data_IF_342532813736
#
_entry.id   IF_342532813736
#
_cell.length_a   1.000
_cell.length_b   1.000
_cell.length_c   1.000
_cell.angle_alpha   90.00
_cell.angle_beta   90.00
_cell.angle_gamma   90.00
#
_symmetry.space_group_name_H-M   'P 1'
#
loop_
_entity.id
_entity.type
_entity.pdbx_description
1 polymer ?
#
# COMPACT_ATOMS: atom_id res chain seq x y z
N UNK A 1 25.39 -20.12 12.89
CA UNK A 1 25.28 -19.62 14.87
C UNK A 1 26.15 -19.13 15.31
N UNK A 2 27.66 -19.47 14.23
CA UNK A 2 28.65 -18.55 14.52
C UNK A 2 28.61 -17.10 14.25
N UNK A 3 28.19 -17.00 13.24
CA UNK A 3 27.55 -15.30 12.38
C UNK A 3 26.60 -14.76 13.52
N UNK A 4 25.55 -15.37 14.35
CA UNK A 4 25.04 -14.63 15.45
C UNK A 4 25.24 -14.53 16.46
N UNK A 5 26.85 -15.40 16.95
CA UNK A 5 27.39 -14.98 18.14
C UNK A 5 28.77 -13.80 17.88
N UNK A 6 28.72 -13.49 16.70
CA UNK A 6 29.64 -12.44 16.15
C UNK A 6 28.96 -10.65 16.21
N UNK A 7 28.06 -11.18 15.76
CA UNK A 7 26.95 -9.88 15.66
C UNK A 7 25.96 -9.37 17.23
N UNK A 8 26.16 -10.24 17.78
CA UNK A 8 25.27 -9.91 19.01
C UNK A 8 25.82 -9.81 20.34
N UNK A 9 27.11 -10.56 20.48
CA UNK A 9 28.02 -10.91 22.35
C UNK A 9 27.04 -11.70 23.40
N UNK A 10 26.62 -12.46 23.24
CA UNK A 10 26.24 -13.51 24.17
C UNK A 10 26.46 -15.07 24.43
N UNK A 11 26.63 -15.54 25.69
CA UNK A 11 27.13 -16.61 26.44
C UNK A 11 26.26 -17.83 26.38
N UNK A 12 27.00 -19.55 26.06
CA UNK A 12 26.28 -20.13 25.68
C UNK A 12 25.74 -20.65 26.71
N UNK A 13 24.48 -21.09 27.23
CA UNK A 13 24.06 -21.64 27.94
C UNK A 13 23.38 -23.29 27.01
N UNK A 14 23.62 -24.55 27.75
CA UNK A 14 23.01 -25.86 26.88
C UNK A 14 22.15 -26.34 26.81
N UNK A 15 21.17 -25.98 25.51
CA UNK A 15 20.35 -26.70 25.53
C UNK A 15 20.08 -27.66 24.77
N UNK A 16 19.88 -28.90 26.19
CA UNK A 16 19.72 -30.73 26.19
C UNK A 16 19.18 -30.85 26.99
N UNK A 17 17.69 -31.46 26.84
CA UNK A 17 16.58 -31.67 28.00
C UNK A 17 15.21 -30.44 28.24
N UNK A 18 14.50 -30.47 27.28
CA UNK A 18 13.48 -30.06 27.57
C UNK A 18 12.83 -30.26 26.33
N UNK A 19 12.29 -31.34 25.69
CA UNK A 19 11.04 -31.64 24.79
C UNK A 19 10.59 -33.11 25.11
N UNK A 20 9.52 -32.55 25.82
CA UNK A 20 8.63 -34.04 26.43
C UNK A 20 7.72 -33.51 27.92
N UNK A 21 7.14 -32.54 27.40
CA UNK A 21 6.04 -32.22 28.40
C UNK A 21 5.22 -30.74 28.09
N UNK A 22 3.90 -30.74 27.56
CA UNK A 22 2.85 -30.10 27.78
C UNK A 22 2.14 -29.47 26.08
N UNK A 23 0.89 -30.40 25.60
CA UNK A 23 -0.38 -30.14 25.17
C UNK A 23 -0.88 -29.86 26.19
N UNK A 24 -1.70 -28.50 25.41
CA UNK A 24 -2.66 -27.76 26.46
C UNK A 24 -2.34 -26.29 26.54
N UNK A 25 -2.52 -25.30 25.97
CA UNK A 25 -3.04 -23.99 26.36
C UNK A 25 -3.92 -23.11 25.11
N UNK A 26 -4.90 -22.72 25.35
CA UNK A 26 -5.67 -21.84 24.49
C UNK A 26 -5.41 -20.50 24.04
N UNK A 27 -5.45 -19.88 22.78
CA UNK A 27 -5.09 -18.49 21.99
C UNK A 27 -6.36 -17.40 23.46
N UNK A 28 -5.60 -16.59 23.34
CA UNK A 28 -6.24 -15.43 23.51
C UNK A 28 -6.37 -14.38 22.50
N UNK A 29 -8.14 -14.81 22.35
CA UNK A 29 -8.69 -13.38 21.09
C UNK A 29 -8.73 -12.18 22.39
N UNK A 30 -8.46 -10.84 21.78
CA UNK A 30 -9.00 -9.42 22.44
C UNK A 30 -8.28 -8.61 22.15
N UNK A 31 -8.87 -7.37 21.80
CA UNK A 31 -10.14 -6.11 20.97
C UNK A 31 -9.53 -4.78 20.88
N UNK A 32 -9.75 -3.94 19.65
CA UNK A 32 -9.49 -3.32 19.70
C UNK A 32 -10.91 -2.15 20.00
N UNK A 33 -10.30 -1.27 20.86
CA UNK A 33 -10.80 -0.79 21.84
C UNK A 33 -11.95 0.48 20.65
N UNK A 34 -13.49 0.82 20.88
CA UNK A 34 -14.67 0.55 20.48
C UNK A 34 -14.83 2.16 20.33
N UNK A 35 -14.17 3.00 21.48
CA UNK A 35 -14.75 4.02 21.82
C UNK A 35 -13.82 5.07 20.96
N UNK A 36 -12.54 4.55 19.91
CA UNK A 36 -12.10 5.72 19.23
C UNK A 36 -12.74 5.94 17.85
N UNK A 37 -13.91 4.48 17.57
CA UNK A 37 -14.69 4.96 16.20
C UNK A 37 -15.95 6.06 16.21
N UNK A 38 -16.43 6.29 17.35
CA UNK A 38 -17.27 7.29 18.11
C UNK A 38 -17.25 8.78 17.63
N UNK A 39 -16.07 9.11 17.72
CA UNK A 39 -15.81 10.49 17.15
C UNK A 39 -15.84 10.92 15.77
N UNK A 40 -15.19 9.91 14.59
CA UNK A 40 -15.27 9.93 13.43
C UNK A 40 -16.59 10.26 13.10
N UNK A 41 -17.62 8.90 13.50
CA UNK A 41 -18.59 8.70 13.51
C UNK A 41 -19.74 9.99 13.35
N UNK A 42 -19.29 10.95 14.50
CA UNK A 42 -20.26 11.80 15.17
C UNK A 42 -20.01 13.41 13.92
N UNK A 43 -18.63 13.14 13.67
CA UNK A 43 -18.13 14.07 12.68
C UNK A 43 -18.89 13.95 11.36
N UNK A 44 -18.94 12.62 11.00
CA UNK A 44 -19.74 13.06 9.70
C UNK A 44 -21.24 12.53 9.74
N UNK A 45 -21.37 12.67 10.82
CA UNK A 45 -23.34 12.49 11.08
C UNK A 45 -23.45 14.14 10.98
N UNK A 46 -22.74 15.16 11.57
CA UNK A 46 -23.26 16.19 11.59
C UNK A 46 -22.57 17.30 10.02
N UNK A 47 -22.37 16.97 9.52
CA UNK A 47 -22.14 17.07 7.51
C UNK A 47 -23.40 16.37 6.79
N UNK A 48 -24.16 15.73 7.30
CA UNK A 48 -24.82 15.28 6.42
C UNK A 48 -26.81 15.47 6.64
N UNK A 49 -26.54 16.68 7.46
CA UNK A 49 -28.15 16.62 8.38
C UNK A 49 -28.48 18.29 8.43
N UNK A 50 -27.83 18.79 7.56
CA UNK A 50 -29.08 19.87 6.53
C UNK A 50 -29.64 19.92 5.22
N UNK A 51 -30.70 20.20 4.95
CA UNK A 51 -31.48 20.10 4.27
C UNK A 51 -31.95 18.90 3.03
N UNK A 52 -32.47 18.33 3.91
CA UNK A 52 -33.44 17.49 2.69
C UNK A 52 -34.98 17.48 3.24
N UNK A 53 -36.10 18.52 2.74
CA UNK A 53 -37.79 18.00 3.72
C UNK A 53 -38.12 16.98 2.80
N UNK A 54 -38.90 16.31 3.21
CA UNK A 54 -39.57 14.75 3.37
C UNK A 54 -40.82 15.30 2.14
N UNK A 55 -40.63 14.76 1.14
CA UNK A 55 -42.16 14.36 0.53
C UNK A 55 -41.33 13.21 -0.71
N UNK A 56 -41.51 11.93 -0.36
CA UNK A 56 -42.16 11.08 -1.68
C UNK A 56 -42.01 9.56 -0.31
N UNK A 57 -43.54 9.14 -0.37
CA UNK A 57 -44.05 8.20 -0.16
C UNK A 57 -44.40 7.13 -1.10
N UNK A 58 -43.67 5.91 -1.30
CA UNK A 58 -44.14 5.05 -2.17
C UNK A 58 -44.18 3.40 -1.74
N UNK A 59 -44.63 2.34 -1.68
CA UNK A 59 -44.44 1.16 -1.30
C UNK A 59 -43.30 0.20 -2.22
N UNK A 60 -42.69 -0.85 -1.78
CA UNK A 60 -41.87 -1.84 -2.15
C UNK A 60 -43.12 -2.55 -3.07
N UNK A 61 -42.57 -3.54 -4.15
CA UNK A 61 -42.91 -4.61 -5.08
C UNK A 61 -41.11 -4.93 -5.89
N UNK A 62 -40.78 -6.34 -5.24
CA UNK A 62 -39.99 -7.26 -6.62
C UNK A 62 -39.68 -7.21 -7.60
N UNK A 63 -37.98 -7.62 -7.45
CA UNK A 63 -37.75 -8.72 -8.48
C UNK A 63 -37.30 -8.48 -9.90
N UNK A 64 -35.63 -8.90 -10.49
CA UNK A 64 -35.30 -8.76 -11.36
C UNK A 64 -34.81 -7.78 -12.07
N UNK A 65 -33.14 -7.87 -12.23
CA UNK A 65 -32.28 -8.64 -13.13
C UNK A 65 -31.63 -7.87 -14.29
N UNK A 66 -30.77 -7.62 -14.78
CA UNK A 66 -29.96 -7.30 -15.70
C UNK A 66 -29.15 -6.36 -15.45
N UNK A 67 -27.77 -6.51 -15.16
CA UNK A 67 -26.72 -6.15 -16.10
C UNK A 67 -26.64 -6.19 -17.25
N UNK A 68 -26.01 -4.76 -17.74
CA UNK A 68 -25.21 -5.02 -18.95
C UNK A 68 -24.78 -3.69 -19.45
N UNK A 69 -23.33 -3.21 -19.33
CA UNK A 69 -22.18 -3.34 -20.91
C UNK A 69 -22.68 -2.08 -21.36
N UNK A 70 -21.24 -1.25 -21.32
CA UNK A 70 -20.74 -0.40 -22.14
C UNK A 70 -20.25 -1.43 -23.30
N UNK A 71 -20.87 -1.31 -24.53
CA UNK A 71 -19.87 -1.24 -25.48
C UNK A 71 -19.58 -0.24 -26.57
N UNK A 72 -18.52 0.89 -27.16
CA UNK A 72 -18.29 1.02 -28.05
C UNK A 72 -17.65 -0.01 -29.10
N UNK A 73 -18.43 0.43 -30.60
CA UNK A 73 -17.46 0.32 -31.37
C UNK A 73 -17.87 0.43 -32.61
N UNK A 74 -17.93 1.42 -33.58
CA UNK A 74 -17.47 1.62 -35.01
C UNK A 74 -18.14 0.92 -36.22
N UNK A 75 -18.61 1.60 -37.17
CA UNK A 75 -18.79 1.39 -37.88
C UNK A 75 -18.47 0.49 -38.97
N UNK A 76 -18.62 0.19 -40.24
CA UNK A 76 -18.34 -0.46 -41.62
C UNK A 76 -18.59 -1.81 -42.03
N UNK A 77 -19.55 -1.68 -42.98
CA UNK A 77 -20.07 -2.45 -43.96
C UNK A 77 -20.67 -4.09 -44.13
N UNK A 78 -22.23 -3.92 -44.38
CA UNK A 78 -22.62 -4.29 -45.42
C UNK A 78 -24.08 -3.94 -45.79
N UNK A 79 -24.05 -4.09 -47.10
CA UNK A 79 -25.25 -4.07 -47.97
C UNK A 79 -25.88 -4.99 -48.60
N UNK A 80 -26.74 -5.31 -48.18
CA UNK A 80 -28.15 -5.81 -49.37
C UNK A 80 -29.15 -6.76 -48.63
N UNK A 81 -30.40 -6.87 -48.43
CA UNK A 81 -31.63 -7.41 -48.75
C UNK A 81 -32.12 -8.29 -48.28
N UNK A 82 -33.03 -8.32 -47.51
CA UNK A 82 -34.71 -8.86 -47.89
C UNK A 82 -35.51 -8.00 -46.99
N UNK A 83 -36.67 -7.46 -47.15
CA UNK A 83 -38.13 -6.41 -46.95
C UNK A 83 -39.06 -7.83 -46.26
N UNK A 84 -39.32 -7.57 -45.14
CA UNK A 84 -40.96 -7.73 -44.34
C UNK A 84 -40.37 -6.90 -43.47
N UNK A 85 -41.96 -5.92 -43.57
CA UNK A 85 -42.77 -5.75 -43.71
C UNK A 85 -43.55 -5.46 -42.33
N UNK A 86 -43.17 -4.05 -41.81
CA UNK A 86 -44.34 -3.59 -40.58
C UNK A 86 -44.66 -2.27 -40.90
N UNK A 87 -45.78 -1.78 -40.86
CA UNK A 87 -46.74 -0.90 -41.66
C UNK A 87 -45.98 0.53 -40.49
N UNK A 88 -44.80 1.02 -41.55
CA UNK A 88 -44.46 2.53 -40.79
C UNK A 88 -45.31 3.28 -40.90
N UNK A 89 -45.82 3.63 -39.96
CA UNK A 89 -46.67 4.98 -39.50
C UNK A 89 -45.44 6.24 -40.03
N UNK A 90 -46.13 7.09 -40.69
CA UNK A 90 -46.12 7.94 -41.88
C UNK A 90 -45.76 8.82 -41.63
N UNK A 91 -45.21 9.72 -40.24
CA UNK A 91 -44.78 10.96 -39.34
C UNK A 91 -44.52 11.49 -40.84
N UNK A 92 -45.33 12.57 -40.72
CA UNK A 92 -44.85 13.92 -42.04
C UNK A 92 -43.39 14.05 -41.65
N UNK A 93 -42.71 14.24 -42.53
CA UNK A 93 -41.09 15.14 -42.65
C UNK A 93 -41.62 16.36 -41.93
N UNK A 94 -40.87 16.25 -40.96
CA UNK A 94 -40.86 18.21 -40.54
C UNK A 94 -40.54 19.24 -41.32
N UNK A 95 -41.46 20.00 -41.67
CA UNK A 95 -41.23 21.53 -42.89
C UNK A 95 -39.81 22.43 -42.05
N UNK A 96 -39.09 22.70 -43.34
CA UNK A 96 -38.36 23.72 -42.89
C UNK A 96 -38.04 24.30 -41.32
N UNK A 97 -39.25 25.25 -41.41
CA UNK A 97 -39.64 26.08 -40.18
C UNK A 97 -39.43 24.76 -39.04
N UNK A 98 -40.25 23.90 -38.95
CA UNK A 98 -39.87 22.68 -37.82
C UNK A 98 -38.54 22.14 -37.71
N UNK A 99 -37.63 22.20 -38.98
CA UNK A 99 -36.55 21.82 -38.56
C UNK A 99 -35.52 23.18 -37.63
N UNK A 100 -35.78 23.94 -38.00
CA UNK A 100 -35.08 25.19 -37.57
C UNK A 100 -35.51 25.59 -36.39
N UNK A 101 -37.27 25.14 -36.04
CA UNK A 101 -37.37 24.87 -34.03
C UNK A 101 -36.81 24.57 -33.32
N UNK A 102 -36.51 22.95 -34.15
CA UNK A 102 -35.96 22.09 -33.74
C UNK A 102 -34.34 22.36 -33.00
N UNK A 103 -33.85 23.13 -33.72
CA UNK A 103 -32.18 23.43 -34.24
C UNK A 103 -32.09 24.56 -33.22
N UNK A 104 -32.79 25.82 -33.19
CA UNK A 104 -33.05 26.31 -31.79
C UNK A 104 -33.28 26.06 -30.54
N UNK A 105 -34.36 25.36 -30.69
CA UNK A 105 -34.40 24.69 -29.12
C UNK A 105 -33.48 23.77 -28.79
N UNK A 106 -32.25 22.57 -30.03
CA UNK A 106 -31.09 22.14 -29.30
C UNK A 106 -30.13 23.23 -28.87
N UNK A 107 -29.82 24.06 -29.30
CA UNK A 107 -29.01 25.44 -29.44
C UNK A 107 -29.85 26.03 -27.42
N UNK A 108 -30.81 26.26 -27.60
CA UNK A 108 -31.27 26.69 -26.50
C UNK A 108 -30.97 25.57 -25.19
N UNK A 109 -31.43 24.51 -25.35
CA UNK A 109 -30.71 23.39 -24.34
C UNK A 109 -29.39 23.28 -24.35
N UNK A 110 -28.45 22.93 -25.18
CA UNK A 110 -27.02 23.38 -24.99
C UNK A 110 -26.54 24.39 -24.38
N UNK A 111 -27.11 25.93 -24.83
CA UNK A 111 -26.33 26.62 -23.73
C UNK A 111 -27.15 26.96 -22.07
N UNK A 112 -28.03 25.95 -22.04
CA UNK A 112 -28.49 25.45 -20.52
C UNK A 112 -27.92 24.67 -20.36
N UNK A 113 -27.28 23.74 -21.04
CA UNK A 113 -26.64 22.98 -20.29
C UNK A 113 -25.21 23.41 -19.84
N UNK A 114 -24.47 24.00 -20.91
CA UNK A 114 -23.30 24.79 -20.66
C UNK A 114 -23.38 25.38 -19.65
N UNK A 115 -24.54 26.48 -19.22
CA UNK A 115 -24.51 27.18 -18.15
C UNK A 115 -24.80 26.59 -16.72
N UNK A 116 -25.56 25.35 -16.61
CA UNK A 116 -25.72 24.77 -15.49
C UNK A 116 -24.39 23.87 -15.19
N UNK A 117 -23.60 23.69 -16.24
CA UNK A 117 -22.28 22.64 -16.19
C UNK A 117 -21.55 24.28 -15.43
N UNK A 118 -21.04 25.48 -15.81
CA UNK A 118 -20.30 26.62 -15.02
C UNK A 118 -20.77 26.40 -14.00
N UNK A 119 -22.32 27.28 -13.20
CA UNK A 119 -22.51 26.85 -12.28
C UNK A 119 -22.27 25.73 -11.31
N UNK A 120 -22.41 24.49 -11.37
CA UNK A 120 -22.10 23.70 -10.68
C UNK A 120 -20.32 23.74 -10.39
N UNK A 121 -19.57 24.33 -11.78
CA UNK A 121 -17.75 24.07 -11.33
C UNK A 121 -17.89 25.45 -10.28
N UNK A 122 -18.87 26.50 -10.51
CA UNK A 122 -18.46 27.36 -9.81
C UNK A 122 -19.06 27.29 -8.19
N UNK A 123 -19.89 26.69 -7.96
CA UNK A 123 -20.44 25.59 -6.55
C UNK A 123 -19.16 25.26 -6.07
N UNK A 124 -18.90 24.31 -7.18
CA UNK A 124 -17.76 23.05 -6.57
C UNK A 124 -16.56 23.71 -5.91
N UNK A 125 -15.57 25.03 -6.76
CA UNK A 125 -14.79 25.47 -6.69
C UNK A 125 -15.12 26.26 -5.35
N UNK A 126 -16.07 27.09 -5.11
CA UNK A 126 -16.57 27.70 -3.62
C UNK A 126 -16.43 26.80 -2.79
N UNK A 127 -17.18 25.50 -2.62
CA UNK A 127 -17.14 24.16 -1.69
C UNK A 127 -15.77 23.98 -1.33
N UNK A 128 -14.87 24.03 -2.36
CA UNK A 128 -13.48 23.19 -2.13
C UNK A 128 -12.70 24.61 -1.28
N UNK A 129 -12.94 25.91 -1.50
CA UNK A 129 -12.44 26.86 -0.98
C UNK A 129 -12.65 27.04 0.61
N UNK A 130 -13.93 26.69 1.35
CA UNK A 130 -14.64 26.92 2.26
C UNK A 130 -13.67 25.56 2.74
N UNK A 131 -13.49 24.15 2.45
CA UNK A 131 -13.46 22.90 3.06
C UNK A 131 -11.76 23.08 2.75
N UNK A 132 -11.25 23.85 2.19
CA UNK A 132 -9.57 24.04 2.45
C UNK A 132 -9.57 24.54 3.50
N UNK A 133 -10.19 25.69 3.84
CA UNK A 133 -9.91 26.98 5.50
C UNK A 133 -10.42 26.39 6.28
N UNK A 134 -11.16 25.03 6.34
CA UNK A 134 -11.64 24.23 6.89
C UNK A 134 -10.57 23.55 7.36
N UNK A 135 -9.90 22.35 6.42
CA UNK A 135 -8.88 21.89 7.12
C UNK A 135 -7.27 22.62 7.20
N UNK A 136 -7.34 23.53 6.84
CA UNK A 136 -6.25 24.57 7.59
C UNK A 136 -6.57 24.76 9.08
N UNK A 137 -7.33 25.47 9.06
CA UNK A 137 -8.07 25.24 10.31
C UNK A 137 -7.99 24.47 11.40
N UNK A 138 -8.41 22.91 10.92
CA UNK A 138 -8.38 21.59 11.57
C UNK A 138 -7.03 21.21 11.91
N UNK A 139 -6.07 21.37 11.30
CA UNK A 139 -4.71 21.05 11.04
C UNK A 139 -4.10 22.17 11.83
N UNK A 140 -4.05 23.45 12.19
CA UNK A 140 -3.45 24.34 12.68
C UNK A 140 -4.20 24.11 14.37
N UNK A 141 -5.46 23.56 14.99
CA UNK A 141 -5.91 23.39 16.12
C UNK A 141 -5.22 22.08 16.74
N UNK A 142 -4.97 20.87 15.68
CA UNK A 142 -5.04 19.64 16.27
C UNK A 142 -3.20 19.55 15.58
N UNK A 143 -2.12 20.31 15.36
CA UNK A 143 -1.05 20.49 14.71
C UNK A 143 -0.23 19.36 15.62
N UNK A 144 -0.16 19.34 17.23
CA UNK A 144 0.52 18.66 17.56
C UNK A 144 0.25 17.32 18.01
N UNK A 145 -1.12 16.98 17.70
CA UNK A 145 -1.49 15.53 17.88
C UNK A 145 -1.46 14.93 17.03
N UNK A 146 -1.43 15.64 15.60
CA UNK A 146 -1.08 14.83 14.54
C UNK A 146 0.32 14.46 14.23
N UNK A 147 1.14 15.30 15.19
CA UNK A 147 2.72 15.01 15.12
C UNK A 147 2.89 13.82 16.23
N UNK A 148 2.01 13.86 17.14
CA UNK A 148 2.30 12.83 18.53
C UNK A 148 1.78 11.22 18.20
N UNK A 149 0.79 11.57 17.40
CA UNK A 149 -0.02 10.59 17.20
C UNK A 149 0.00 10.13 15.61
N UNK A 150 0.84 8.52 15.51
CA UNK A 150 0.78 8.16 13.99
C UNK A 150 -0.43 7.53 13.62
N UNK A 151 -1.10 7.09 14.12
CA UNK A 151 -2.75 6.81 13.86
C UNK A 151 -3.60 7.82 13.35
N UNK A 152 -3.64 9.05 13.97
CA UNK A 152 -4.08 10.36 13.70
C UNK A 152 -3.29 11.14 12.57
N UNK A 153 -2.06 10.71 12.35
CA UNK A 153 -1.25 10.99 10.59
C UNK A 153 -1.99 10.56 9.81
N UNK A 154 -1.78 9.16 10.24
CA UNK A 154 -2.76 8.40 8.56
C UNK A 154 -4.22 8.59 8.19
N UNK A 155 -5.20 8.75 9.41
CA UNK A 155 -5.70 9.33 9.12
C UNK A 155 -6.19 10.75 8.47
N UNK A 156 -5.72 11.78 8.65
CA UNK A 156 -5.21 13.15 8.15
C UNK A 156 -4.84 12.84 6.74
N UNK A 157 -3.45 12.29 6.95
CA UNK A 157 -3.28 11.83 4.87
C UNK A 157 -4.91 10.95 4.28
N UNK A 158 -5.18 9.93 4.57
CA UNK A 158 -5.72 9.34 3.86
C UNK A 158 -7.02 10.94 3.59
N UNK A 159 -7.58 11.46 4.60
CA UNK A 159 -8.53 12.72 4.17
C UNK A 159 -8.20 13.39 3.15
N UNK A 160 -6.51 13.92 3.11
CA UNK A 160 -6.05 14.94 2.57
C UNK A 160 -5.87 14.55 0.76
N UNK A 161 -6.37 13.29 1.17
CA UNK A 161 -6.13 12.12 -0.27
C UNK A 161 -7.16 12.30 -1.12
N UNK A 162 -8.61 11.72 -0.32
CA UNK A 162 -9.64 11.76 -0.68
C UNK A 162 -10.36 12.88 -1.51
N UNK A 163 -9.88 14.23 -1.23
CA UNK A 163 -9.87 15.22 -1.73
C UNK A 163 -8.80 15.88 -2.71
N UNK A 164 -8.16 15.20 -3.24
CA UNK A 164 -7.01 15.38 -3.85
C UNK A 164 -5.66 16.14 -3.81
N UNK A 165 -6.19 16.55 -2.17
CA UNK A 165 -4.85 17.22 -1.66
C UNK A 165 -3.69 16.63 -1.21
N UNK A 166 -2.10 16.96 -1.44
CA UNK A 166 -1.25 15.90 -1.33
C UNK A 166 -0.44 17.09 -0.53
N UNK A 167 -0.76 16.65 1.31
CA UNK A 167 0.13 17.60 1.89
C UNK A 167 1.30 17.53 2.14
N UNK A 168 2.06 16.79 0.72
CA UNK A 168 3.62 16.32 0.61
C UNK A 168 4.19 16.90 -0.73
N UNK A 169 2.94 17.49 -1.22
CA UNK A 169 3.45 17.36 -2.73
C UNK A 169 4.61 18.75 -3.24
N UNK A 170 4.44 19.70 -1.70
CA UNK A 170 5.67 21.07 -2.31
C UNK A 170 5.98 21.44 -0.69
N UNK A 171 7.40 21.65 -0.91
CA UNK A 171 8.19 22.42 0.46
C UNK A 171 7.47 23.84 0.56
N UNK A 172 7.37 24.34 -0.46
CA UNK A 172 6.39 25.57 -0.42
C UNK A 172 5.12 26.19 0.07
N UNK A 173 4.65 24.28 -0.14
CA UNK A 173 2.93 24.11 0.27
C UNK A 173 2.70 25.11 1.52
N UNK A 174 1.72 25.46 1.74
CA UNK A 174 0.05 26.05 3.22
C UNK A 174 0.55 24.54 4.43
N UNK A 175 0.77 23.25 3.84
CA UNK A 175 0.91 22.39 4.46
C UNK A 175 2.27 21.93 5.06
N UNK A 176 3.31 22.49 4.37
CA UNK A 176 4.69 22.00 5.08
C UNK A 176 4.56 23.31 6.29
N UNK A 177 4.37 24.71 5.85
CA UNK A 177 4.38 26.11 6.90
C UNK A 177 3.47 25.44 7.60
N UNK A 178 2.44 24.88 7.79
CA UNK A 178 1.24 24.62 8.64
C UNK A 178 1.69 23.71 10.05
N UNK A 179 2.49 22.56 9.24
CA UNK A 179 2.47 21.20 9.73
C UNK A 179 4.17 20.90 10.38
N UNK A 180 4.98 21.03 8.96
CA UNK A 180 6.12 20.89 9.35
C UNK A 180 6.02 19.47 8.40
N UNK A 181 5.21 19.06 7.85
CA UNK A 181 5.31 17.50 7.79
C UNK A 181 6.46 17.49 6.40
N UNK A 182 6.77 18.40 5.78
CA UNK A 182 7.78 18.12 4.75
C UNK A 182 8.86 17.34 4.97
N UNK A 183 9.28 18.28 5.83
CA UNK A 183 10.73 18.38 6.61
C UNK A 183 10.90 17.06 7.42
N UNK A 184 9.76 16.78 8.07
CA UNK A 184 9.46 15.28 8.60
C UNK A 184 9.83 14.43 7.84
N UNK A 185 8.85 14.10 6.79
CA UNK A 185 9.10 13.29 5.73
C UNK A 185 10.37 12.48 4.93
N UNK A 186 10.75 14.47 4.31
CA UNK A 186 12.64 14.41 3.97
C UNK A 186 13.50 13.31 4.97
N UNK A 187 13.25 13.96 6.26
CA UNK A 187 14.39 13.54 7.34
C UNK A 187 13.86 12.10 7.67
N UNK A 188 13.03 11.59 7.70
CA UNK A 188 12.79 10.31 7.77
C UNK A 188 13.18 9.59 6.30
N UNK A 189 12.95 9.75 4.99
CA UNK A 189 13.22 9.62 4.30
C UNK A 189 14.88 9.16 4.56
N UNK A 190 15.81 10.28 4.88
CA UNK A 190 17.55 10.63 4.56
C UNK A 190 17.29 9.11 5.59
N UNK A 191 16.63 9.05 7.21
CA UNK A 191 17.16 8.27 7.99
C UNK A 191 16.92 6.59 7.35
N UNK A 192 15.84 6.68 6.56
CA UNK A 192 15.63 5.18 5.97
C UNK A 192 16.82 5.01 4.80
N UNK A 193 17.53 5.74 3.93
CA UNK A 193 18.83 4.98 3.22
C UNK A 193 19.81 5.00 3.83
N UNK A 194 20.10 6.10 5.06
CA UNK A 194 20.98 5.82 5.65
C UNK A 194 20.93 4.23 6.40
N UNK A 195 19.79 4.22 7.23
CA UNK A 195 19.88 2.53 7.76
C UNK A 195 20.10 1.48 6.72
N UNK A 196 19.70 2.21 5.71
CA UNK A 196 19.73 0.45 4.62
C UNK A 196 21.28 0.99 4.49
N UNK A 197 21.89 1.67 4.49
CA UNK A 197 23.78 1.71 3.70
C UNK A 197 24.29 1.07 4.86
N UNK A 198 23.91 1.08 6.08
CA UNK A 198 24.39 0.37 7.39
C UNK A 198 23.98 -0.66 7.60
N UNK A 199 22.82 -0.69 7.35
CA UNK A 199 22.35 -2.37 7.08
C UNK A 199 23.29 -3.35 5.89
N UNK A 200 23.34 -2.80 5.17
CA UNK A 200 24.02 -3.85 3.66
C UNK A 200 24.56 -4.75 3.69
N UNK A 201 25.65 -4.34 4.58
CA UNK A 201 26.93 -5.39 4.61
C UNK A 201 25.97 -6.77 5.49
N UNK A 202 25.29 -6.58 6.23
CA UNK A 202 24.89 -7.72 6.94
C UNK A 202 23.66 -8.51 6.68
N UNK A 203 22.43 -7.51 5.85
CA UNK A 203 21.44 -7.87 5.23
C UNK A 203 21.37 -8.10 3.90
N UNK A 204 22.03 -7.30 2.72
CA UNK A 204 22.37 -7.30 1.79
C UNK A 204 21.31 -6.04 1.01
N UNK A 205 20.90 -6.62 -0.02
CA UNK A 205 20.24 -5.36 -1.14
C UNK A 205 18.72 -5.29 -0.44
N UNK A 206 17.97 -6.05 0.19
CA UNK A 206 16.94 -5.89 1.14
C UNK A 206 16.68 -5.70 2.05
N UNK A 207 16.04 -5.18 3.17
CA UNK A 207 15.87 -4.61 4.31
C UNK A 207 14.23 -4.70 4.47
N UNK A 208 13.90 -5.95 5.31
CA UNK A 208 12.18 -5.64 5.99
C UNK A 208 11.79 -4.39 6.44
N UNK A 209 10.97 -4.01 6.66
CA UNK A 209 10.21 -3.01 6.66
C UNK A 209 9.75 -3.19 8.39
N UNK A 210 9.69 -3.98 8.85
CA UNK A 210 9.61 -4.16 10.53
C UNK A 210 11.17 -3.62 10.71
N UNK A 211 11.91 -4.46 10.33
CA UNK A 211 14.04 -4.49 10.55
C UNK A 211 13.88 -3.23 10.51
N UNK A 212 13.66 -2.59 9.35
CA UNK A 212 14.00 -1.08 8.84
C UNK A 212 13.31 -0.08 10.17
N UNK A 213 12.34 -0.17 10.65
CA UNK A 213 11.25 0.88 11.41
C UNK A 213 11.92 0.52 12.63
N UNK A 214 12.27 -0.48 13.58
CA UNK A 214 12.72 -1.23 14.44
C UNK A 214 14.35 -0.26 14.30
N UNK A 215 14.88 -0.08 13.76
CA UNK A 215 16.58 0.21 13.42
C UNK A 215 16.63 2.06 13.37
N UNK A 216 15.26 2.90 13.17
CA UNK A 216 15.17 3.88 13.08
C UNK A 216 14.40 4.44 14.32
N UNK A 217 13.68 3.85 15.20
CA UNK A 217 12.68 3.61 16.60
C UNK A 217 14.31 4.11 17.11
N UNK A 218 15.29 2.80 17.17
CA UNK A 218 16.24 3.04 18.29
C UNK A 218 17.35 3.88 17.94
N UNK A 219 17.22 4.52 17.04
CA UNK A 219 18.31 5.50 16.71
C UNK A 219 17.50 7.03 17.05
N UNK A 220 16.31 7.06 16.64
CA UNK A 220 15.57 8.06 17.23
C UNK A 220 15.09 8.14 18.73
N UNK A 221 15.82 9.25 19.23
CA UNK A 221 15.66 9.16 20.93
C UNK A 221 14.01 9.46 21.81
N UNK A 222 13.90 8.94 22.39
CA UNK A 222 12.75 8.96 23.19
C UNK A 222 11.78 10.23 22.97
N UNK A 223 12.58 11.35 23.06
CA UNK A 223 12.00 12.77 22.63
C UNK A 223 11.59 13.10 21.44
N UNK A 224 11.89 11.99 19.84
CA UNK A 224 11.52 12.37 18.75
C UNK A 224 9.92 11.51 19.00
N UNK A 225 9.47 12.51 17.67
CA UNK A 225 8.39 11.97 17.15
C UNK A 225 8.10 10.91 16.26
N UNK A 226 7.15 9.98 17.29
CA UNK A 226 6.28 8.33 16.65
C UNK A 226 6.75 8.40 15.32
N UNK A 227 7.01 7.31 14.81
CA UNK A 227 7.47 6.40 13.56
C UNK A 227 6.45 5.24 12.98
N UNK A 228 5.57 5.05 12.19
CA UNK A 228 5.08 3.97 12.02
C UNK A 228 5.55 3.57 10.64
N UNK A 229 5.30 2.06 10.39
CA UNK A 229 5.52 1.40 8.73
C UNK A 229 4.71 2.43 7.71
N UNK A 230 3.84 3.14 7.73
CA UNK A 230 2.77 3.59 6.73
C UNK A 230 4.11 4.96 6.46
N UNK A 231 4.34 5.88 7.58
CA UNK A 231 4.98 6.88 7.41
C UNK A 231 6.47 6.43 6.50
N UNK A 232 7.53 5.23 6.90
CA UNK A 232 7.88 5.02 6.09
C UNK A 232 7.79 4.51 4.32
N UNK A 233 6.77 4.29 4.39
CA UNK A 233 6.75 4.21 3.00
C UNK A 233 6.19 5.17 2.14
N UNK A 234 5.08 6.24 3.43
CA UNK A 234 4.96 7.57 2.47
C UNK A 234 6.46 8.35 1.68
N UNK A 235 7.17 8.38 2.97
CA UNK A 235 8.74 8.50 2.81
C UNK A 235 9.69 7.86 1.68
N UNK A 236 9.52 6.64 1.54
CA UNK A 236 10.25 6.18 0.35
C UNK A 236 9.64 6.37 -0.93
N UNK A 237 8.07 6.75 -1.17
CA UNK A 237 7.70 6.84 -2.51
C UNK A 237 8.26 8.68 -3.04
N UNK A 238 7.93 9.27 -1.71
CA UNK A 238 8.73 10.69 -2.08
C UNK A 238 9.87 10.87 -2.66
N UNK A 239 10.97 9.89 -1.67
CA UNK A 239 11.77 9.38 -2.36
C UNK A 239 12.39 9.14 -3.81
N UNK A 240 11.78 7.89 -4.45
CA UNK A 240 11.57 7.39 -5.90
C UNK A 240 11.66 8.37 -6.55
N UNK A 241 11.57 9.30 -6.99
CA UNK A 241 11.77 10.79 -7.83
C UNK A 241 13.44 10.77 -7.57
N UNK A 242 14.30 10.36 -7.42
CA UNK A 242 15.18 10.27 -6.98
C UNK A 242 16.32 9.62 -8.11
N UNK A 243 15.55 8.01 -8.31
CA UNK A 243 16.19 7.66 -8.96
C UNK A 243 16.76 5.99 -8.23
N UNK A 244 18.08 5.17 -9.03
CA UNK A 244 18.75 4.57 -8.00
C UNK A 244 18.31 3.72 -7.52
N UNK A 245 17.15 2.93 -8.12
CA UNK A 245 16.90 1.81 -7.54
C UNK A 245 16.15 1.45 -5.84
N UNK A 246 16.12 2.63 -4.85
CA UNK A 246 15.32 2.44 -3.46
C UNK A 246 13.54 2.44 -3.91
N UNK A 247 13.37 1.52 -3.09
CA UNK A 247 11.82 0.92 -3.53
C UNK A 247 11.30 -0.32 -2.50
N UNK A 248 10.10 -0.17 -2.61
CA UNK A 248 9.46 -0.97 -1.89
C UNK A 248 9.02 -2.96 -2.81
N UNK A 249 9.07 -3.51 -2.47
CA UNK A 249 8.75 -4.97 -2.94
C UNK A 249 7.78 -5.71 -1.85
N UNK A 250 6.73 -6.54 -2.71
CA UNK A 250 6.46 -7.33 -1.21
C UNK A 250 6.73 -8.73 -1.77
N UNK A 251 6.99 -9.79 -0.75
CA UNK A 251 7.25 -11.20 -1.02
C UNK A 251 6.65 -11.82 0.27
N UNK A 252 5.80 -12.83 -0.53
CA UNK A 252 5.09 -13.58 0.43
C UNK A 252 4.46 -13.16 1.31
N UNK A 253 3.71 -11.72 1.49
CA UNK A 253 3.35 -10.64 2.38
C UNK A 253 3.95 -10.31 3.09
N UNK A 254 5.12 -10.32 3.11
CA UNK A 254 5.76 -9.19 3.89
C UNK A 254 6.27 -7.93 2.67
N UNK A 255 6.81 -6.86 3.37
CA UNK A 255 7.26 -5.54 2.81
C UNK A 255 9.07 -5.66 3.07
N UNK A 256 9.56 -5.58 2.02
CA UNK A 256 10.30 -5.19 1.39
C UNK A 256 11.49 -3.58 0.86
N UNK A 257 12.10 -3.01 1.64
CA UNK A 257 12.52 -1.95 1.53
C UNK A 257 14.16 -2.14 0.29
N UNK A 258 13.71 -2.02 -0.98
CA UNK A 258 15.09 -2.33 -2.21
C UNK A 258 16.18 -1.29 -1.89
N UNK A 259 17.37 -1.21 -1.18
CA UNK A 259 18.41 -0.33 -1.47
C UNK A 259 19.31 -0.30 -2.66
N UNK A 260 19.01 -1.24 -3.45
CA UNK A 260 20.08 -1.46 -4.85
C UNK A 260 19.14 -1.60 -6.26
N UNK A 261 19.76 -0.66 -7.11
CA UNK A 261 19.28 -0.90 -8.54
C UNK A 261 19.62 -2.09 -9.43
N UNK A 262 18.32 -3.16 -8.41
CA UNK A 262 18.15 -4.59 -9.18
C UNK A 262 16.79 -5.00 -9.66
N UNK A 263 16.31 -5.41 -10.50
CA UNK A 263 15.26 -6.15 -10.71
C UNK A 263 14.94 -7.62 -9.83
N UNK A 264 13.55 -7.66 -9.27
CA UNK A 264 13.52 -9.05 -8.51
C UNK A 264 12.76 -9.70 -9.40
N UNK A 265 13.70 -10.96 -10.01
CA UNK A 265 12.83 -11.70 -11.23
C UNK A 265 11.67 -12.49 -10.54
N UNK A 266 10.55 -12.94 -11.02
CA UNK A 266 9.72 -13.77 -10.58
C UNK A 266 10.35 -15.35 -9.71
N UNK A 267 11.51 -15.96 -10.23
CA UNK A 267 11.92 -16.66 -9.72
C UNK A 267 12.65 -16.45 -8.04
N UNK A 268 13.36 -15.27 -8.42
CA UNK A 268 13.87 -14.88 -7.13
C UNK A 268 12.82 -14.10 -5.97
N UNK A 269 11.54 -14.09 -6.39
CA UNK A 269 10.36 -13.41 -5.28
C UNK A 269 10.13 -14.94 -5.26
N UNK A 270 9.78 -16.11 -5.77
CA UNK A 270 9.35 -17.44 -5.45
C UNK A 270 10.77 -17.84 -4.34
N UNK A 271 11.88 -18.02 -4.73
CA UNK A 271 12.74 -18.28 -3.54
C UNK A 271 12.85 -17.59 -2.38
N UNK A 272 12.83 -16.38 -2.25
CA UNK A 272 12.23 -15.79 -1.47
C UNK A 272 11.13 -16.17 -0.48
N UNK A 273 10.05 -16.12 -1.10
CA UNK A 273 8.79 -16.63 0.03
C UNK A 273 9.10 -18.14 0.27
N UNK A 274 9.77 -18.87 -0.56
CA UNK A 274 10.11 -20.10 0.02
C UNK A 274 11.02 -20.22 1.47
N UNK A 275 11.73 -19.14 0.83
CA UNK A 275 13.04 -19.16 2.33
C UNK A 275 11.66 -18.57 3.53
N UNK A 276 11.15 -17.78 3.43
CA UNK A 276 10.11 -17.17 4.59
C UNK A 276 9.14 -18.38 5.50
N UNK A 277 9.07 -19.66 4.34
CA UNK A 277 8.46 -20.79 4.74
C UNK A 277 9.17 -21.46 5.56
N UNK A 278 10.50 -21.88 5.24
CA UNK A 278 11.81 -22.38 5.36
C UNK A 278 12.43 -22.11 6.48
N UNK A 279 12.39 -21.15 7.22
CA UNK A 279 12.92 -20.63 8.27
C UNK A 279 14.17 -19.51 8.27
N UNK A 280 14.25 -18.93 6.90
CA UNK A 280 15.16 -17.92 6.14
C UNK A 280 16.39 -18.65 5.43
N UNK A 281 16.35 -20.13 5.12
CA UNK A 281 17.25 -20.64 4.63
C UNK A 281 17.00 -21.83 3.97
N UNK A 282 17.43 -22.49 2.74
CA UNK A 282 16.85 -23.62 1.94
C UNK A 282 18.22 -23.85 1.23
N UNK A 283 18.16 -25.23 0.85
CA UNK A 283 19.09 -26.15 0.23
C UNK A 283 18.00 -26.33 -1.83
N UNK A 284 19.91 -26.26 -2.12
CA UNK A 284 18.90 -26.26 -3.40
C UNK A 284 17.94 -27.40 -4.13
N UNK A 285 18.36 -28.99 -3.11
CA UNK A 285 17.55 -29.64 -3.80
C UNK A 285 15.84 -29.42 -3.09
N UNK A 286 16.12 -28.84 -2.25
CA UNK A 286 14.64 -28.31 -1.01
C UNK A 286 14.03 -27.29 -2.11
N UNK A 287 14.33 -26.54 -2.91
CA UNK A 287 13.88 -25.32 -3.93
C UNK A 287 13.58 -26.18 -5.02
N UNK A 288 14.24 -26.84 -5.58
CA UNK A 288 13.73 -27.55 -6.53
C UNK A 288 12.75 -28.34 -6.56
N UNK A 289 12.62 -29.63 -5.20
CA UNK A 289 11.34 -30.45 -5.19
C UNK A 289 10.20 -29.08 -4.40
N UNK A 290 10.57 -28.34 -3.93
CA UNK A 290 9.41 -27.47 -3.50
C UNK A 290 8.41 -27.11 -4.42
N UNK A 291 9.28 -26.10 -5.12
CA UNK A 291 8.70 -25.42 -6.61
C UNK A 291 8.44 -26.39 -8.01
N UNK A 292 9.10 -27.60 -7.83
CA UNK A 292 8.82 -28.23 -9.08
C UNK A 292 9.93 -27.33 -10.47
N UNK A 293 11.69 -27.06 -9.83
CA UNK A 293 11.99 -26.78 -10.73
C UNK A 293 13.25 -27.58 -11.45
N UNK A 294 13.47 -27.82 -12.55
CA UNK A 294 14.60 -28.01 -13.24
C UNK A 294 15.72 -28.29 -12.41
N UNK A 295 16.79 -28.56 -12.62
CA UNK A 295 17.88 -28.14 -11.36
C UNK A 295 18.71 -27.06 -12.46
N UNK A 296 18.85 -27.39 -13.15
CA UNK A 296 19.62 -26.16 -14.04
C UNK A 296 18.75 -24.66 -13.97
N UNK A 297 17.31 -24.61 -13.96
CA UNK A 297 16.76 -22.76 -13.27
C UNK A 297 16.81 -22.96 -12.25
N UNK A 298 17.24 -24.08 -10.83
CA UNK A 298 17.19 -23.99 -9.66
C UNK A 298 18.85 -23.14 -9.31
N UNK A 299 19.69 -23.74 -10.04
CA UNK A 299 20.75 -23.05 -9.98
C UNK A 299 21.18 -22.01 -10.54
N UNK A 300 20.52 -21.55 -11.83
CA UNK A 300 20.51 -20.02 -12.37
C UNK A 300 19.84 -19.09 -11.19
N UNK A 301 18.88 -19.56 -10.55
CA UNK A 301 18.31 -18.48 -9.43
C UNK A 301 19.36 -18.15 -8.18
N UNK A 302 19.51 -19.26 -7.86
CA UNK A 302 21.00 -19.46 -7.06
C UNK A 302 21.69 -18.33 -7.13
N UNK A 303 22.42 -18.69 -8.45
CA UNK A 303 23.75 -17.64 -8.83
C UNK A 303 23.21 -15.96 -8.97
N UNK A 304 21.82 -15.83 -9.57
CA UNK A 304 21.54 -14.01 -9.57
C UNK A 304 21.09 -13.80 -8.47
N UNK A 305 20.49 -14.83 -7.30
CA UNK A 305 20.80 -14.62 -5.67
C UNK A 305 22.08 -14.27 -5.22
N UNK A 306 22.70 -14.62 -5.37
CA UNK A 306 24.69 -14.68 -4.85
C UNK A 306 24.82 -13.70 -5.45
N UNK A 307 24.98 -12.96 -6.68
CA UNK A 307 24.98 -12.09 -7.70
C UNK A 307 24.55 -10.86 -7.13
N UNK A 308 23.36 -11.02 -6.97
CA UNK A 308 22.60 -9.57 -6.14
C UNK A 308 22.63 -9.44 -4.74
N UNK A 309 23.49 -10.44 -4.03
CA UNK A 309 23.72 -9.93 -2.40
C UNK A 309 22.54 -10.53 -1.91
N UNK A 310 21.72 -11.49 -2.04
CA UNK A 310 19.95 -11.84 -1.37
C UNK A 310 20.53 -13.07 -0.82
N UNK A 311 21.30 -13.74 -1.21
CA UNK A 311 21.66 -14.84 -0.36
C UNK A 311 22.87 -15.04 0.03
N UNK A 312 23.42 -15.74 1.02
CA UNK A 312 24.19 -15.98 1.25
C UNK A 312 24.68 -17.70 1.59
N UNK A 313 26.01 -17.88 0.54
CA UNK A 313 26.12 -19.53 0.91
C UNK A 313 26.97 -20.08 2.13
N UNK A 314 26.33 -21.36 2.20
CA UNK A 314 26.81 -22.04 4.02
C UNK A 314 27.33 -23.08 3.25
N UNK A 315 28.81 -23.44 3.29
CA UNK A 315 29.05 -24.75 2.71
C UNK A 315 29.46 -25.52 4.14
N UNK A 316 28.59 -26.77 3.68
CA UNK A 316 28.76 -27.41 4.97
C UNK A 316 30.47 -28.07 4.93
N UNK A 317 30.98 -28.39 6.30
CA UNK A 317 32.00 -29.15 6.29
C UNK A 317 32.15 -30.49 5.91
N UNK A 318 31.16 -30.91 5.61
CA UNK A 318 31.35 -32.21 5.01
C UNK A 318 31.26 -32.34 3.81
N UNK A 319 31.82 -32.88 3.00
CA UNK A 319 31.70 -33.21 1.17
C UNK A 319 30.23 -33.84 1.12
N UNK A 320 29.58 -34.48 1.95
CA UNK A 320 27.91 -35.33 1.64
C UNK A 320 27.14 -34.31 2.08
N UNK A 321 26.83 -33.32 2.74
CA UNK A 321 25.83 -32.35 3.08
C UNK A 321 25.49 -31.10 1.70
N UNK A 322 24.12 -30.79 1.79
CA UNK A 322 23.66 -30.13 0.95
C UNK A 322 24.45 -28.72 1.62
N UNK A 323 24.36 -27.96 0.42
CA UNK A 323 25.23 -25.96 0.58
C UNK A 323 23.88 -25.50 1.07
N UNK A 324 23.39 -24.99 1.95
CA UNK A 324 22.33 -23.93 2.17
C UNK A 324 22.86 -22.17 1.89
N UNK A 325 21.59 -22.25 1.55
CA UNK A 325 21.35 -20.55 0.90
C UNK A 325 20.70 -19.55 2.17
N UNK A 326 21.48 -19.05 2.83
CA UNK A 326 21.02 -17.94 3.88
C UNK A 326 19.78 -17.04 3.00
N UNK A 327 18.81 -16.39 3.64
CA UNK A 327 18.50 -15.33 3.05
C UNK A 327 18.87 -14.21 4.50
N UNK A 328 19.35 -13.38 4.67
CA UNK A 328 19.74 -12.73 5.79
C UNK A 328 18.31 -11.71 6.00
N UNK A 329 17.71 -11.26 5.10
CA UNK A 329 16.62 -10.62 5.02
C UNK A 329 15.23 -10.96 5.81
N UNK A 330 14.90 -12.26 5.75
CA UNK A 330 14.17 -13.38 6.50
C UNK A 330 14.83 -13.54 7.64
N UNK A 331 15.86 -14.65 7.30
CA UNK A 331 16.20 -15.18 8.79
C UNK A 331 16.62 -14.19 9.81
N UNK A 332 17.42 -13.10 9.65
CA UNK A 332 17.58 -11.98 11.14
C UNK A 332 16.43 -11.99 11.56
N UNK A 333 15.03 -11.74 10.95
CA UNK A 333 13.94 -11.29 11.80
C UNK A 333 13.30 -12.60 12.16
N UNK A 334 13.22 -13.82 11.68
CA UNK A 334 12.89 -14.57 12.51
C UNK A 334 13.62 -15.62 13.93
N UNK A 335 14.98 -15.41 13.67
CA UNK A 335 15.79 -15.18 15.01
C UNK A 335 15.95 -14.46 15.75
N UNK A 336 15.22 -13.02 15.68
CA UNK A 336 15.05 -12.12 16.44
C UNK A 336 13.77 -12.05 17.11
N UNK A 337 12.39 -12.58 16.18
CA UNK A 337 11.24 -13.01 16.78
C UNK A 337 11.46 -14.11 18.18
N UNK A 338 12.59 -15.27 17.70
CA UNK A 338 12.15 -16.15 17.91
C UNK A 338 12.92 -16.06 19.55
N UNK A 339 14.07 -15.84 19.95
CA UNK A 339 14.86 -14.59 21.27
C UNK A 339 13.88 -14.19 21.89
N UNK A 340 13.04 -12.88 21.11
CA UNK A 340 12.21 -12.32 21.93
C UNK A 340 10.82 -13.14 22.77
N UNK A 341 10.66 -14.21 22.08
CA UNK A 341 9.76 -15.06 22.41
C UNK A 341 10.16 -15.85 23.41
N UNK A 342 11.33 -16.30 23.37
CA UNK A 342 12.04 -17.07 24.56
C UNK A 342 12.14 -16.44 25.67
N UNK A 343 12.49 -14.78 25.26
CA UNK A 343 13.05 -13.88 26.57
C UNK A 343 11.55 -13.79 27.39
N UNK A 344 10.71 -13.27 26.48
CA UNK A 344 8.93 -12.59 27.30
C UNK A 344 8.31 -14.04 28.18
N UNK A 345 8.63 -14.78 28.13
CA UNK A 345 8.48 -16.27 28.73
C UNK A 345 9.05 -16.39 30.35
N UNK A 346 10.07 -15.77 30.32
CA UNK A 346 11.42 -15.94 31.70
C UNK A 346 11.03 -13.96 32.30
#
# INVERSE_FOLDING_TARGET
>A
MAILWLLFGMDPVPWRKRALESQHGTLPQDVLDPSQCVRLRRFLRSLLLHDISPNLQCRGAGSHDLSLRCNLVVDGLLENQSKQGTTRWMRRRPGIQGLQRTQATRESFKALGDHVNQTKLELMRSQMAVFKESLEQFALKYRSDIRRDPAFRESFHAMCVTIGVDPLASNKGIWNRLLGFGDFYYELGVQCVETCLVLRSSVGALVELNLLLRHIQRRRGSAAEAVSADDVLKSLEKLSVLGGGLGVVTVGGSRYVRSQPMELSRDAADALDFAQRSGGFFSAPDLSASLGWAPARTEFTLQQLLRDGLTWLDLPPDAGAPCLYWVPAVGMEQAAAAYAAAHRLA
#
